data_IF_921361813774
#
_entry.id   IF_921361813774
#
_cell.length_a   1.000
_cell.length_b   1.000
_cell.length_c   1.000
_cell.angle_alpha   90.00
_cell.angle_beta   90.00
_cell.angle_gamma   90.00
#
_symmetry.space_group_name_H-M   'P 1'
#
loop_
_entity.id
_entity.type
_entity.pdbx_description
1 polymer ?
#
# COMPACT_ATOMS: atom_id res chain seq x y z
N UNK A 1 -18.26 -45.27 28.03
CA UNK A 1 -19.24 -44.67 27.02
C UNK A 1 -19.12 -43.57 27.84
N UNK A 2 -17.97 -42.16 27.41
CA UNK A 2 -17.87 -40.94 28.09
C UNK A 2 -16.94 -39.92 27.00
N UNK A 3 -16.95 -40.38 25.91
CA UNK A 3 -16.19 -39.49 25.01
C UNK A 3 -17.09 -38.69 24.85
N UNK A 4 -18.35 -38.77 23.69
CA UNK A 4 -19.11 -38.36 23.33
C UNK A 4 -19.95 -36.95 24.18
N UNK A 5 -20.09 -36.90 25.33
CA UNK A 5 -20.43 -35.81 26.13
C UNK A 5 -19.94 -34.49 26.55
N UNK A 6 -17.98 -34.91 25.92
CA UNK A 6 -16.93 -33.61 26.05
C UNK A 6 -16.86 -32.90 24.37
N UNK A 7 -17.03 -33.35 23.68
CA UNK A 7 -16.75 -33.13 22.45
C UNK A 7 -17.70 -31.64 22.43
N UNK A 8 -19.35 -31.61 22.76
CA UNK A 8 -19.41 -29.76 22.62
C UNK A 8 -19.65 -28.97 23.85
N UNK A 9 -19.30 -29.39 24.78
CA UNK A 9 -18.12 -28.37 25.78
C UNK A 9 -17.17 -27.52 24.98
N UNK A 10 -16.07 -28.82 24.50
CA UNK A 10 -14.56 -28.15 23.76
C UNK A 10 -15.25 -27.40 22.75
N UNK A 11 -16.09 -27.40 22.28
CA UNK A 11 -16.76 -26.83 20.89
C UNK A 11 -17.60 -25.70 21.27
N UNK A 12 -18.50 -25.46 22.60
CA UNK A 12 -18.53 -24.05 23.17
C UNK A 12 -17.57 -23.49 23.24
N UNK A 13 -16.48 -24.04 24.52
CA UNK A 13 -15.54 -22.65 24.51
C UNK A 13 -14.74 -22.40 23.58
N UNK A 14 -14.40 -23.45 22.05
CA UNK A 14 -13.68 -22.62 21.29
C UNK A 14 -14.08 -22.00 20.67
N UNK A 15 -15.71 -21.75 20.42
CA UNK A 15 -16.22 -20.68 19.87
C UNK A 15 -16.44 -19.71 20.65
N UNK A 16 -16.65 -19.74 22.25
CA UNK A 16 -16.64 -18.31 22.85
C UNK A 16 -15.48 -17.87 23.31
N UNK A 17 -14.21 -18.91 23.11
CA UNK A 17 -12.75 -17.77 23.05
C UNK A 17 -12.79 -17.13 21.49
N UNK A 18 -13.08 -17.94 20.02
CA UNK A 18 -13.14 -17.18 19.13
C UNK A 18 -13.83 -15.85 19.21
N UNK A 19 -15.13 -15.50 19.16
CA UNK A 19 -16.04 -14.74 19.62
C UNK A 19 -15.32 -13.74 20.53
N UNK A 20 -15.03 -14.34 21.96
CA UNK A 20 -13.79 -12.99 22.64
C UNK A 20 -13.13 -12.38 21.59
N UNK A 21 -12.19 -13.34 21.33
CA UNK A 21 -11.38 -12.90 20.76
C UNK A 21 -11.86 -11.81 19.49
N UNK A 22 -12.26 -12.62 18.57
CA UNK A 22 -13.22 -11.32 17.42
C UNK A 22 -13.31 -9.86 18.21
N UNK A 23 -14.17 -10.33 19.19
CA UNK A 23 -15.25 -8.94 20.18
C UNK A 23 -13.71 -8.69 19.99
N UNK A 24 -12.40 -8.87 21.00
CA UNK A 24 -11.55 -7.98 21.34
C UNK A 24 -10.80 -7.19 20.20
N UNK A 25 -10.69 -7.93 19.09
CA UNK A 25 -10.25 -7.40 18.26
C UNK A 25 -10.98 -6.30 17.23
N UNK A 26 -12.40 -6.55 17.06
CA UNK A 26 -13.16 -5.70 17.03
C UNK A 26 -13.51 -4.22 17.58
N UNK A 27 -13.38 -4.46 19.44
CA UNK A 27 -13.03 -2.97 19.93
C UNK A 27 -11.54 -2.50 20.00
N UNK A 28 -10.65 -3.15 19.62
CA UNK A 28 -9.44 -2.49 19.63
C UNK A 28 -9.36 -1.80 18.28
N UNK A 29 -9.15 -0.35 19.37
CA UNK A 29 -9.00 0.83 18.39
C UNK A 29 -7.49 0.97 18.37
N UNK A 30 -6.84 1.47 17.29
CA UNK A 30 -5.89 2.41 16.80
C UNK A 30 -5.13 3.22 18.05
N UNK A 31 -6.38 4.08 18.82
CA UNK A 31 -6.21 5.08 19.39
C UNK A 31 -4.92 4.73 20.44
N UNK A 32 -5.48 3.69 21.10
CA UNK A 32 -4.86 3.15 21.88
C UNK A 32 -2.89 3.02 21.70
N UNK A 33 -2.65 2.81 20.85
CA UNK A 33 -1.80 2.39 20.69
C UNK A 33 -0.72 3.31 20.00
N UNK A 34 -1.50 4.67 19.30
CA UNK A 34 -0.74 5.89 19.11
C UNK A 34 -0.92 7.13 20.29
N UNK A 35 -1.38 6.96 21.56
CA UNK A 35 -1.41 7.75 22.27
C UNK A 35 -0.55 8.22 23.22
N UNK A 36 0.53 7.42 22.67
CA UNK A 36 1.92 8.10 23.32
C UNK A 36 2.83 8.90 22.20
N UNK A 37 2.14 8.81 20.87
CA UNK A 37 3.06 8.84 19.69
C UNK A 37 3.20 10.74 19.51
N UNK A 38 3.94 11.07 19.25
CA UNK A 38 4.11 12.55 19.06
C UNK A 38 3.40 12.93 17.87
N UNK A 39 2.99 14.38 17.41
CA UNK A 39 2.09 14.68 16.59
C UNK A 39 3.21 14.50 15.44
N UNK A 40 2.52 14.23 14.01
CA UNK A 40 3.44 14.50 13.14
C UNK A 40 3.26 16.17 12.25
N UNK A 41 4.76 16.99 12.45
CA UNK A 41 4.90 17.93 11.93
C UNK A 41 3.72 17.94 10.67
N UNK A 42 3.85 19.79 10.35
CA UNK A 42 3.35 19.97 9.16
C UNK A 42 4.10 19.67 7.89
N UNK A 43 5.32 19.56 7.85
CA UNK A 43 5.82 19.30 6.64
C UNK A 43 6.07 17.60 6.52
N UNK A 44 5.77 16.84 7.44
CA UNK A 44 6.05 15.45 7.53
C UNK A 44 4.38 15.12 6.98
N UNK A 45 3.22 15.54 7.49
CA UNK A 45 2.13 15.43 6.88
C UNK A 45 1.88 16.12 5.19
N UNK A 46 2.58 17.16 4.94
CA UNK A 46 2.20 17.71 3.97
C UNK A 46 1.86 16.81 2.52
N UNK A 47 2.58 16.15 2.21
CA UNK A 47 2.52 14.91 0.93
C UNK A 47 1.17 14.47 1.42
N UNK A 48 0.97 13.73 1.95
CA UNK A 48 -0.38 12.85 2.38
C UNK A 48 -1.74 13.60 1.49
N UNK A 49 -1.98 14.45 1.71
CA UNK A 49 -3.74 14.99 0.83
C UNK A 49 -3.30 14.41 -0.29
N UNK A 50 -2.37 15.48 -0.87
CA UNK A 50 -1.33 15.06 -2.62
C UNK A 50 -1.52 14.09 -2.86
N UNK A 51 -0.87 12.83 -2.16
CA UNK A 51 -0.29 11.58 -2.73
C UNK A 51 -2.05 11.03 -2.55
N UNK A 52 -2.82 11.11 -1.43
CA UNK A 52 -3.96 10.65 -1.74
C UNK A 52 -4.64 11.01 -2.81
N UNK A 53 -5.04 11.58 -3.22
CA UNK A 53 -5.37 12.77 -4.91
C UNK A 53 -4.67 12.05 -5.72
N UNK A 54 -3.66 11.93 -6.11
CA UNK A 54 -2.77 11.09 -7.12
C UNK A 54 -2.93 9.68 -7.25
N UNK A 55 -3.33 8.80 -5.71
CA UNK A 55 -3.80 7.33 -5.77
C UNK A 55 -5.10 7.56 -6.10
N UNK A 56 -6.45 8.48 -6.20
CA UNK A 56 -8.04 8.97 -6.66
C UNK A 56 -7.69 8.77 -8.25
N UNK A 57 -6.57 9.76 -8.71
CA UNK A 57 -6.53 10.04 -9.84
C UNK A 57 -6.56 8.63 -10.95
N UNK A 58 -5.68 7.56 -10.39
CA UNK A 58 -5.21 6.08 -10.94
C UNK A 58 -7.08 5.66 -10.53
N UNK A 59 -8.25 5.93 -10.54
CA UNK A 59 -9.83 5.98 -10.31
C UNK A 59 -10.00 6.28 -11.52
N UNK A 60 -10.04 6.89 -12.25
CA UNK A 60 -10.46 8.28 -13.34
C UNK A 60 -10.04 7.27 -14.57
N UNK A 61 -10.91 7.48 -15.90
CA UNK A 61 -10.20 6.84 -16.91
C UNK A 61 -9.92 7.71 -17.99
N UNK A 62 -10.25 9.19 -17.52
CA UNK A 62 -9.64 10.45 -17.95
C UNK A 62 -9.44 11.35 -17.21
N UNK A 63 -8.25 11.80 -17.05
CA UNK A 63 -7.77 12.94 -16.14
C UNK A 63 -7.98 14.46 -16.54
N UNK A 64 -8.60 14.57 -18.19
CA UNK A 64 -8.65 15.86 -18.70
C UNK A 64 -10.01 16.06 -18.52
N UNK A 65 -11.14 15.07 -18.29
CA UNK A 65 -12.56 15.05 -17.88
C UNK A 65 -12.49 13.69 -16.74
N UNK A 66 -12.40 14.08 -15.53
CA UNK A 66 -12.51 13.57 -14.34
C UNK A 66 -14.33 13.56 -13.83
N UNK A 67 -14.71 12.67 -13.62
CA UNK A 67 -16.38 12.33 -13.29
C UNK A 67 -16.15 11.79 -11.51
N UNK A 68 -14.98 11.73 -11.00
CA UNK A 68 -15.18 11.09 -9.21
C UNK A 68 -14.31 12.05 -8.45
N UNK A 69 -13.47 13.33 -9.42
CA UNK A 69 -12.83 14.13 -8.38
C UNK A 69 -13.84 14.68 -7.36
N UNK A 70 -13.06 14.95 -5.79
CA UNK A 70 -13.26 15.27 -4.82
C UNK A 70 -13.51 16.84 -5.14
N UNK A 71 -13.58 17.52 -4.17
CA UNK A 71 -13.80 19.41 -4.01
C UNK A 71 -12.35 19.47 -4.52
N UNK A 72 -12.05 20.62 -5.05
CA UNK A 72 -10.38 21.37 -5.62
C UNK A 72 -9.62 20.44 -6.24
N UNK A 73 -10.39 19.42 -7.18
CA UNK A 73 -9.86 18.39 -8.12
C UNK A 73 -9.03 17.37 -7.37
N UNK A 74 -8.24 16.88 -8.49
CA UNK A 74 -6.90 16.23 -7.53
C UNK A 74 -6.01 16.70 -8.01
N UNK A 75 -5.31 17.90 -8.28
CA UNK A 75 -4.91 18.57 -8.48
C UNK A 75 -3.31 18.23 -9.35
N UNK A 76 -3.41 17.57 -10.28
CA UNK A 76 -2.60 16.87 -11.41
C UNK A 76 -2.69 17.81 -12.25
N UNK A 77 -1.75 18.13 -12.79
CA UNK A 77 -1.79 18.79 -14.49
C UNK A 77 -1.76 17.34 -15.80
N UNK A 78 -2.57 17.27 -16.24
CA UNK A 78 -2.85 16.08 -17.37
C UNK A 78 -1.37 16.16 -17.93
N UNK A 79 -0.65 16.98 -18.26
CA UNK A 79 0.52 17.26 -19.09
C UNK A 79 1.48 16.62 -18.91
N UNK A 80 1.50 16.82 -17.65
CA UNK A 80 2.43 16.14 -16.61
C UNK A 80 2.55 14.71 -16.32
N UNK A 81 1.40 13.65 -17.08
CA UNK A 81 1.26 12.51 -16.62
C UNK A 81 2.10 11.98 -17.61
N UNK A 82 3.03 11.15 -17.27
CA UNK A 82 4.06 10.34 -18.22
C UNK A 82 3.42 8.73 -18.62
N UNK A 83 2.49 8.31 -17.75
CA UNK A 83 1.83 7.04 -18.02
C UNK A 83 1.20 6.84 -17.21
N UNK A 84 -0.13 5.68 -17.80
CA UNK A 84 -1.44 5.38 -17.09
C UNK A 84 -1.30 4.24 -17.44
N UNK A 85 -1.18 3.19 -16.84
CA UNK A 85 -1.29 1.35 -16.72
C UNK A 85 -2.58 0.78 -15.94
N UNK A 86 -3.24 0.61 -16.82
CA UNK A 86 -4.70 -0.43 -16.59
C UNK A 86 -4.43 -1.61 -16.74
N UNK A 87 -5.36 -2.85 -16.03
CA UNK A 87 -5.55 -4.25 -15.92
C UNK A 87 -4.92 -5.06 -17.09
N UNK A 88 -5.42 -4.23 -18.72
CA UNK A 88 -4.86 -5.09 -19.55
C UNK A 88 -3.82 -4.73 -19.91
N UNK A 89 -2.92 -3.73 -19.44
CA UNK A 89 -1.46 -3.12 -19.33
C UNK A 89 -0.68 -4.25 -18.80
N UNK A 90 -1.47 -4.72 -17.31
CA UNK A 90 -1.00 -4.85 -16.48
C UNK A 90 -0.84 -6.38 -16.75
N UNK A 91 -1.68 -6.70 -16.95
CA UNK A 91 -2.26 -8.31 -17.05
C UNK A 91 -2.46 -8.68 -16.46
N UNK A 92 -3.08 -8.22 -15.15
CA UNK A 92 -3.44 -8.46 -13.65
C UNK A 92 -2.51 -9.24 -13.01
N UNK A 93 -1.23 -8.43 -13.04
CA UNK A 93 -0.04 -9.26 -12.22
C UNK A 93 0.26 -8.04 -11.40
N UNK A 94 -0.16 -6.69 -11.40
CA UNK A 94 0.13 -5.64 -10.16
C UNK A 94 -1.15 -4.75 -10.51
N UNK A 95 -2.12 -3.91 -9.29
CA UNK A 95 -2.82 -3.27 -9.73
C UNK A 95 -2.88 -1.98 -10.26
N UNK A 96 -3.86 -1.22 -11.20
CA UNK A 96 -3.26 -0.30 -12.07
C UNK A 96 -3.13 0.83 -11.04
N UNK A 97 -1.98 1.96 -12.02
CA UNK A 97 -1.17 2.80 -11.69
C UNK A 97 -0.61 3.34 -12.59
N UNK A 98 -0.14 5.03 -11.92
CA UNK A 98 0.54 6.10 -13.01
C UNK A 98 1.37 6.51 -12.69
N UNK A 99 2.31 7.01 -13.16
CA UNK A 99 3.58 7.73 -13.19
C UNK A 99 3.57 8.84 -13.99
N UNK A 100 3.79 9.86 -12.45
CA UNK A 100 3.41 10.85 -12.49
C UNK A 100 4.66 12.00 -11.99
N UNK A 101 4.64 13.18 -13.18
CA UNK A 101 6.30 13.75 -12.63
C UNK A 101 6.12 15.41 -11.70
N UNK A 102 5.71 15.14 -10.70
CA UNK A 102 5.11 16.58 -10.00
C UNK A 102 6.35 17.47 -9.77
N UNK A 103 6.08 18.37 -11.12
CA UNK A 103 7.81 19.77 -11.02
C UNK A 103 7.35 20.65 -9.68
N UNK A 104 5.80 20.87 -9.41
CA UNK A 104 5.54 21.93 -8.30
C UNK A 104 6.83 21.36 -7.06
N UNK A 105 6.71 19.86 -6.96
CA UNK A 105 7.27 19.18 -5.54
C UNK A 105 8.43 18.48 -5.84
N UNK A 106 9.08 18.95 -7.36
CA UNK A 106 10.19 18.53 -7.47
C UNK A 106 10.42 16.66 -7.18
N UNK A 107 9.15 15.88 -7.39
CA UNK A 107 8.83 14.73 -7.18
C UNK A 107 8.44 13.66 -8.76
N UNK A 108 9.31 12.39 -8.68
CA UNK A 108 8.35 11.76 -9.33
C UNK A 108 7.55 10.61 -8.82
N UNK A 109 6.97 10.57 -9.05
CA UNK A 109 5.03 9.81 -8.11
C UNK A 109 4.75 8.54 -9.30
N UNK A 110 5.02 7.64 -8.40
CA UNK A 110 4.60 6.30 -8.65
C UNK A 110 3.58 5.50 -8.08
N UNK A 111 1.60 6.29 -8.22
CA UNK A 111 0.68 5.87 -7.48
C UNK A 111 0.26 4.56 -8.10
N UNK A 112 -0.16 3.92 -6.86
CA UNK A 112 -0.81 2.27 -7.06
C UNK A 112 -2.35 2.44 -6.71
N UNK A 113 -3.47 1.75 -7.52
CA UNK A 113 -4.45 1.81 -6.83
C UNK A 113 -4.85 0.67 -5.83
N UNK A 114 -5.81 0.91 -5.54
CA UNK A 114 -6.02 -0.09 -4.44
C UNK A 114 -7.19 -1.47 -5.02
N UNK A 115 -7.36 -2.32 -4.30
CA UNK A 115 -8.02 -3.46 -5.20
C UNK A 115 -9.32 -2.97 -5.76
N UNK A 116 -9.92 -3.53 -6.96
CA UNK A 116 -11.44 -3.41 -7.24
C UNK A 116 -11.81 -4.99 -6.89
N UNK A 117 -13.05 -4.64 -6.68
CA UNK A 117 -14.23 -5.75 -5.96
C UNK A 117 -14.40 -7.05 -7.12
N UNK A 118 -14.69 -5.99 -8.55
CA UNK A 118 -14.73 -6.91 -9.57
C UNK A 118 -13.81 -7.12 -10.22
N UNK A 119 -12.70 -6.94 -9.47
CA UNK A 119 -11.27 -7.82 -10.52
C UNK A 119 -10.77 -8.81 -9.68
N UNK A 120 -10.89 -10.13 -10.46
CA UNK A 120 -10.23 -11.65 -9.89
C UNK A 120 -8.89 -11.51 -9.48
N UNK A 121 -7.78 -10.72 -10.89
CA UNK A 121 -6.68 -10.67 -10.67
C UNK A 121 -6.16 -9.53 -8.81
N UNK A 122 -6.95 -8.65 -8.59
CA UNK A 122 -6.44 -8.28 -7.49
C UNK A 122 -6.48 -9.18 -6.46
N UNK A 123 -7.18 -9.31 -6.18
CA UNK A 123 -7.58 -11.10 -5.46
C UNK A 123 -6.16 -11.95 -5.09
N UNK A 124 -6.16 -12.57 -6.32
CA UNK A 124 -5.18 -13.11 -6.42
C UNK A 124 -3.62 -12.73 -6.11
N UNK A 125 -3.27 -11.46 -6.32
CA UNK A 125 -2.47 -10.90 -5.83
C UNK A 125 -2.72 -10.84 -4.07
N UNK A 126 -3.40 -10.28 -3.45
CA UNK A 126 -3.80 -11.03 -1.83
C UNK A 126 -3.90 -11.87 -1.96
N UNK A 127 -4.61 -12.77 -2.06
CA UNK A 127 -4.39 -14.17 -1.43
C UNK A 127 -3.13 -15.13 -1.59
N UNK A 128 -2.04 -14.49 -2.64
CA UNK A 128 -1.05 -15.23 -3.10
C UNK A 128 0.13 -14.90 -1.78
N UNK A 129 -0.48 -15.28 -0.56
CA UNK A 129 0.16 -14.77 0.52
C UNK A 129 0.88 -16.41 1.25
N UNK A 130 2.35 -16.12 0.94
CA UNK A 130 2.67 -17.34 1.29
C UNK A 130 3.26 -16.82 2.91
N UNK A 131 2.44 -16.57 3.65
CA UNK A 131 3.10 -16.28 5.29
C UNK A 131 3.97 -16.64 5.99
N UNK A 132 5.05 -15.99 6.19
CA UNK A 132 6.51 -16.22 7.27
C UNK A 132 7.18 -17.31 5.62
N UNK A 133 7.30 -17.58 4.87
CA UNK A 133 7.69 -18.40 3.53
C UNK A 133 8.58 -17.52 2.85
N UNK A 134 8.40 -16.33 2.33
CA UNK A 134 8.73 -15.43 1.08
C UNK A 134 9.55 -14.11 1.56
N UNK A 135 10.98 -15.03 2.10
CA UNK A 135 12.29 -14.41 2.33
C UNK A 135 12.68 -12.99 1.64
N UNK A 136 12.98 -11.90 1.81
CA UNK A 136 13.30 -10.80 1.55
C UNK A 136 14.41 -9.74 2.44
N UNK A 137 15.29 -9.80 2.26
CA UNK A 137 16.19 -8.71 2.93
C UNK A 137 16.27 -8.89 4.49
N UNK A 138 16.58 -10.21 4.49
CA UNK A 138 16.93 -10.76 6.07
C UNK A 138 15.33 -10.98 7.35
N UNK A 139 14.58 -10.88 6.21
CA UNK A 139 13.23 -10.76 6.82
C UNK A 139 12.34 -11.59 5.94
N UNK A 140 10.70 -11.25 6.00
CA UNK A 140 9.96 -11.77 5.38
C UNK A 140 8.49 -10.71 4.97
N UNK A 141 8.20 -11.16 3.69
CA UNK A 141 7.30 -10.04 2.99
C UNK A 141 5.99 -10.94 2.50
N UNK A 142 4.83 -10.25 2.09
CA UNK A 142 4.13 -10.92 1.33
C UNK A 142 4.52 -11.35 0.12
N UNK A 143 4.13 -12.94 -0.69
CA UNK A 143 4.24 -13.18 -1.73
C UNK A 143 3.95 -12.61 -2.66
N UNK A 144 2.57 -12.56 -2.87
CA UNK A 144 1.80 -11.82 -3.94
C UNK A 144 2.19 -10.32 -4.12
N UNK A 145 2.33 -9.31 -3.00
CA UNK A 145 2.61 -7.85 -3.11
C UNK A 145 3.89 -7.72 -3.69
N UNK A 146 5.32 -8.75 -3.29
CA UNK A 146 6.56 -8.43 -3.80
C UNK A 146 6.94 -8.80 -5.01
N UNK A 147 5.47 -9.86 -5.61
CA UNK A 147 5.73 -10.38 -6.91
C UNK A 147 5.34 -9.37 -7.72
N UNK A 148 4.11 -9.04 -7.10
CA UNK A 148 3.51 -7.11 -7.72
C UNK A 148 4.62 -6.46 -8.51
N UNK A 149 5.25 -5.87 -7.46
CA UNK A 149 6.22 -4.77 -6.58
C UNK A 149 7.55 -5.33 -7.86
N UNK A 150 7.97 -6.54 -7.83
CA UNK A 150 9.19 -7.13 -8.79
C UNK A 150 8.63 -6.64 -10.44
N UNK A 151 7.71 -6.70 -10.61
CA UNK A 151 6.59 -6.95 -12.27
C UNK A 151 6.65 -5.61 -12.47
N UNK A 152 6.26 -4.61 -11.75
CA UNK A 152 5.79 -3.03 -11.79
C UNK A 152 7.48 -2.49 -12.14
N UNK A 153 8.72 -3.12 -11.24
CA UNK A 153 10.10 -2.52 -11.17
C UNK A 153 10.24 -2.94 -12.59
N UNK A 154 10.25 -4.03 -12.75
CA UNK A 154 11.29 -5.13 -13.92
C UNK A 154 10.22 -3.68 -15.54
N UNK A 155 8.77 -3.63 -15.07
CA UNK A 155 8.22 -3.22 -16.38
C UNK A 155 8.67 -1.36 -16.88
N UNK A 156 9.18 -1.03 -15.57
CA UNK A 156 8.95 0.80 -15.04
C UNK A 156 10.42 0.80 -15.35
N UNK A 157 11.67 0.01 -15.32
CA UNK A 157 12.98 -0.01 -14.84
C UNK A 157 13.54 1.30 -15.86
N UNK A 158 13.51 1.18 -16.90
CA UNK A 158 14.14 1.95 -17.87
C UNK A 158 13.76 3.39 -17.99
N UNK A 159 12.23 3.59 -17.56
CA UNK A 159 11.31 5.04 -17.72
C UNK A 159 12.14 5.66 -16.30
N UNK A 160 12.15 4.84 -15.21
CA UNK A 160 12.46 5.15 -14.00
C UNK A 160 14.18 5.39 -13.64
N UNK A 161 14.79 4.65 -14.13
CA UNK A 161 16.42 5.22 -14.15
C UNK A 161 16.54 6.79 -15.28
N UNK A 162 15.76 6.84 -16.38
CA UNK A 162 15.96 7.87 -17.25
C UNK A 162 15.29 8.97 -16.14
N UNK A 163 14.16 8.84 -15.77
CA UNK A 163 13.73 10.05 -14.78
C UNK A 163 14.73 10.75 -13.73
N UNK A 164 15.06 9.74 -13.34
CA UNK A 164 16.49 9.86 -12.33
C UNK A 164 17.30 10.35 -12.37
N UNK A 165 17.90 10.24 -12.98
CA UNK A 165 18.95 10.98 -13.63
C UNK A 165 18.83 11.89 -14.48
N UNK A 166 17.75 12.54 -15.02
CA UNK A 166 17.31 13.53 -15.51
C UNK A 166 16.96 14.79 -14.35
N UNK A 167 16.05 14.42 -13.47
CA UNK A 167 15.76 15.34 -12.59
C UNK A 167 16.86 15.12 -11.05
N UNK A 168 18.26 14.60 -10.76
CA UNK A 168 18.89 14.51 -9.71
C UNK A 168 18.83 14.94 -8.79
N UNK A 169 17.67 16.40 -8.41
CA UNK A 169 16.97 16.72 -7.40
C UNK A 169 15.70 16.24 -7.29
N UNK A 170 15.19 15.59 -7.92
CA UNK A 170 13.68 15.02 -7.16
C UNK A 170 13.85 13.66 -6.66
N UNK A 171 12.76 13.64 -5.57
CA UNK A 171 12.93 11.82 -5.29
C UNK A 171 11.81 11.18 -6.03
N UNK A 172 12.27 9.97 -5.47
CA UNK A 172 11.20 9.12 -6.20
C UNK A 172 10.53 8.61 -4.89
N UNK A 173 9.23 8.72 -5.08
CA UNK A 173 8.08 8.89 -4.37
C UNK A 173 7.22 7.25 -4.68
N UNK A 174 6.73 6.16 -3.96
CA UNK A 174 5.86 5.58 -4.20
C UNK A 174 5.09 5.73 -3.47
N UNK A 175 3.11 6.01 -3.94
CA UNK A 175 2.18 5.66 -3.22
C UNK A 175 1.17 4.84 -3.26
N UNK A 176 0.45 4.42 -2.67
CA UNK A 176 -0.68 3.49 -2.61
C UNK A 176 -1.59 3.28 -1.62
N UNK A 177 -2.96 2.97 -1.82
CA UNK A 177 -3.81 2.56 -0.98
C UNK A 177 -4.39 0.95 -0.68
N UNK A 178 -4.69 0.52 0.24
CA UNK A 178 -5.18 -0.40 0.60
C UNK A 178 -4.81 -1.64 0.04
N UNK A 179 -4.78 -2.57 -0.93
CA UNK A 179 -4.09 -3.47 -1.86
C UNK A 179 -2.61 -2.53 -2.64
N UNK A 180 -2.41 -1.56 -3.04
CA UNK A 180 -1.89 -1.04 -3.73
C UNK A 180 -0.79 -0.19 -3.02
N UNK A 181 -1.00 -0.07 -1.42
CA UNK A 181 -0.18 0.39 -0.95
C UNK A 181 1.36 -0.59 -0.18
N UNK A 182 0.49 -1.70 -0.11
CA UNK A 182 1.31 -2.99 -0.21
C UNK A 182 2.36 -3.10 -1.39
N UNK A 183 2.00 -2.93 -2.23
CA UNK A 183 2.54 -3.06 -3.45
C UNK A 183 3.92 -2.08 -3.45
N UNK A 184 3.31 -1.01 -3.11
CA UNK A 184 4.39 0.62 -3.13
C UNK A 184 5.41 -0.01 -1.85
N UNK A 185 4.66 -0.02 -1.06
CA UNK A 185 6.13 -0.42 -0.02
C UNK A 185 6.90 -1.48 -0.27
N UNK A 186 6.48 -2.99 -0.53
CA UNK A 186 7.28 -3.19 -1.51
C UNK A 186 8.08 -3.14 -2.21
N UNK A 187 7.29 -2.73 -3.68
CA UNK A 187 8.57 -2.01 -4.51
C UNK A 187 9.39 -0.71 -3.95
N UNK A 188 9.43 -0.05 -3.15
CA UNK A 188 10.17 0.84 -2.50
C UNK A 188 11.78 0.16 -2.02
N UNK A 189 10.64 -1.42 -0.94
CA UNK A 189 12.08 -2.03 -0.60
C UNK A 189 12.87 -2.90 -1.39
N UNK A 190 12.41 -2.83 -2.89
CA UNK A 190 12.90 -3.35 -4.26
C UNK A 190 13.86 -2.50 -4.52
N UNK A 191 13.62 -1.19 -4.62
CA UNK A 191 14.37 -0.16 -5.00
C UNK A 191 15.08 0.20 -4.37
N UNK A 192 15.31 0.49 -3.44
CA UNK A 192 16.35 0.76 -2.20
C UNK A 192 17.37 -0.34 -2.05
N UNK A 193 17.06 -1.87 -2.66
CA UNK A 193 18.05 -2.85 -2.67
C UNK A 193 18.53 -3.08 -4.07
N UNK A 194 17.82 -2.69 -4.78
CA UNK A 194 18.55 -2.43 -5.85
C UNK A 194 18.73 -1.43 -6.81
N UNK A 195 19.39 -0.11 -6.09
CA UNK A 195 19.79 1.26 -6.53
C UNK A 195 20.34 1.37 -7.83
N UNK A 196 21.63 0.52 -8.07
CA UNK A 196 22.02 0.60 -9.14
C UNK A 196 21.71 0.05 -10.39
N UNK A 197 20.38 -0.45 -10.27
CA UNK A 197 19.41 -0.36 -11.83
C UNK A 197 18.81 0.87 -11.94
N UNK A 198 18.80 1.90 -10.95
CA UNK A 198 18.06 3.29 -11.23
C UNK A 198 19.08 4.33 -10.95
N UNK A 199 19.91 3.94 -11.60
CA UNK A 199 21.19 5.59 -11.60
C UNK A 199 22.13 5.69 -10.53
N UNK A 200 21.75 4.70 -9.41
CA UNK A 200 22.40 4.75 -8.18
C UNK A 200 21.77 5.66 -7.73
N UNK A 201 20.67 5.94 -7.71
CA UNK A 201 19.81 7.15 -6.77
C UNK A 201 20.43 7.01 -5.04
N UNK A 202 20.15 8.06 -4.33
CA UNK A 202 20.44 7.62 -2.77
C UNK A 202 19.11 7.50 -2.13
N UNK A 203 19.01 6.67 -1.32
CA UNK A 203 18.45 6.05 -0.74
C UNK A 203 17.27 7.15 0.11
N UNK A 204 17.93 8.30 0.57
CA UNK A 204 17.14 9.10 1.20
C UNK A 204 16.37 10.12 0.26
N UNK A 205 16.37 9.83 -1.36
CA UNK A 205 15.92 10.13 -2.26
C UNK A 205 14.30 9.08 -2.68
N UNK A 206 14.26 7.83 -2.34
CA UNK A 206 13.22 7.11 -2.26
C UNK A 206 12.41 7.28 -0.85
N UNK A 207 11.14 7.32 -1.36
CA UNK A 207 9.91 7.24 -0.06
C UNK A 207 8.64 6.92 -1.00
N UNK A 208 8.00 6.36 0.35
CA UNK A 208 6.97 5.52 0.20
C UNK A 208 5.49 6.07 0.64
N UNK A 209 4.10 6.47 0.98
CA UNK A 209 3.10 6.87 1.62
C UNK A 209 1.78 5.60 1.08
N UNK A 210 2.23 4.97 2.41
CA UNK A 210 1.47 3.28 2.52
C UNK A 210 0.07 3.72 2.75
N UNK A 211 -0.60 3.98 2.27
CA UNK A 211 -2.22 4.72 3.25
C UNK A 211 -3.35 3.91 2.77
N UNK A 212 -3.85 3.21 4.34
CA UNK A 212 -4.49 2.33 4.96
C UNK A 212 -3.90 1.00 4.12
N UNK A 213 -2.36 0.56 4.75
CA UNK A 213 -1.32 -0.34 4.46
C UNK A 213 -2.29 -1.85 4.94
N UNK A 214 -2.39 -2.73 3.69
CA UNK A 214 -2.11 -4.31 4.11
C UNK A 214 -1.20 -4.67 4.80
N UNK A 215 -1.15 -5.30 5.63
CA UNK A 215 0.17 -5.98 6.40
C UNK A 215 0.93 -6.82 5.41
N UNK A 216 2.05 -6.37 5.13
CA UNK A 216 2.95 -6.72 4.00
C UNK A 216 4.37 -7.36 4.56
N UNK A 217 4.63 -6.78 5.23
CA UNK A 217 6.11 -7.22 5.56
C UNK A 217 6.55 -7.61 7.68
N UNK A 218 7.11 -8.16 7.57
CA UNK A 218 7.88 -8.57 8.85
C UNK A 218 8.10 -7.57 9.96
N UNK A 219 7.95 -7.35 10.99
CA UNK A 219 8.45 -6.11 12.09
C UNK A 219 9.96 -6.05 11.48
N UNK A 220 11.06 -6.82 11.60
CA UNK A 220 11.97 -6.37 11.29
C UNK A 220 12.01 -5.44 10.13
N UNK A 221 11.27 -5.96 8.86
CA UNK A 221 11.50 -4.66 7.75
C UNK A 221 10.77 -3.54 8.01
N UNK A 222 9.62 -3.32 8.83
CA UNK A 222 9.16 -2.67 8.86
C UNK A 222 10.21 -1.26 9.87
N UNK A 223 11.19 -1.85 11.00
CA UNK A 223 11.68 -1.28 11.03
C UNK A 223 12.94 -0.52 10.40
N UNK A 224 13.42 -1.95 9.29
CA UNK A 224 14.62 -1.46 9.17
C UNK A 224 14.18 -0.38 7.77
N UNK A 225 13.02 -0.46 7.00
CA UNK A 225 12.58 0.87 6.19
C UNK A 225 11.91 2.29 6.97
N UNK A 226 12.05 1.91 7.92
CA UNK A 226 11.17 3.41 8.81
C UNK A 226 11.41 4.37 7.98
N UNK A 227 12.69 4.53 7.59
CA UNK A 227 13.49 5.63 6.87
C UNK A 227 12.77 5.68 5.45
N UNK A 228 12.39 4.97 4.88
CA UNK A 228 11.58 5.38 3.30
C UNK A 228 10.34 5.20 3.46
N UNK A 229 9.63 4.32 4.32
CA UNK A 229 7.77 3.99 4.46
C UNK A 229 7.37 4.80 6.07
N UNK A 230 6.55 5.16 5.15
CA UNK A 230 5.38 6.20 6.31
C UNK A 230 4.14 5.61 5.98
N UNK A 231 3.77 4.59 7.05
CA UNK A 231 2.52 4.36 6.97
C UNK A 231 1.16 5.26 7.46
N UNK A 232 0.24 5.45 6.89
CA UNK A 232 -0.89 6.58 7.09
C UNK A 232 -1.78 5.33 7.24
N UNK A 233 -2.90 5.57 8.42
CA UNK A 233 -4.25 4.80 8.91
C UNK A 233 -5.20 5.53 9.16
N UNK A 234 -5.91 6.14 8.83
CA UNK A 234 -6.62 6.79 9.51
C UNK A 234 -7.68 6.31 10.53
N UNK A 235 -7.80 7.02 11.44
CA UNK A 235 -8.57 6.49 13.09
C UNK A 235 -9.60 7.03 13.03
N UNK A 236 -10.91 5.96 12.26
CA UNK A 236 -12.23 6.06 12.06
C UNK A 236 -12.93 5.94 13.73
N UNK A 237 -13.40 7.20 13.86
CA UNK A 237 -14.64 6.73 15.31
C UNK A 237 -15.71 5.42 14.85
N UNK A 238 -16.32 5.46 15.98
CA UNK A 238 -17.53 4.30 15.86
C UNK A 238 -18.49 4.73 14.75
N UNK A 239 -18.90 5.81 14.39
CA UNK A 239 -19.71 6.46 13.12
C UNK A 239 -19.06 6.00 11.77
N UNK A 240 -17.92 5.65 11.39
CA UNK A 240 -17.29 5.50 10.56
C UNK A 240 -17.12 3.93 9.75
N UNK A 241 -17.16 2.89 10.82
CA UNK A 241 -17.00 1.50 10.86
C UNK A 241 -17.36 1.10 9.67
N UNK A 242 -18.54 0.93 8.88
CA UNK A 242 -19.00 -0.04 8.01
C UNK A 242 -18.11 -0.01 6.75
N UNK A 243 -17.22 1.03 6.76
CA UNK A 243 -16.15 0.93 5.30
C UNK A 243 -15.25 0.57 5.55
N UNK A 244 -14.28 -0.26 6.75
CA UNK A 244 -13.32 -0.53 7.20
C UNK A 244 -13.49 -2.13 7.30
N UNK A 245 -15.12 -2.53 7.73
CA UNK A 245 -15.01 -4.17 8.27
C UNK A 245 -14.26 -4.97 6.83
N UNK A 246 -14.46 -4.50 5.51
CA UNK A 246 -14.38 -5.45 4.23
C UNK A 246 -12.99 -5.69 4.63
N UNK A 247 -11.95 -4.68 4.85
CA UNK A 247 -10.18 -4.90 4.77
C UNK A 247 -10.17 -6.32 5.37
N UNK A 248 -10.84 -6.39 6.66
CA UNK A 248 -10.24 -6.80 7.90
C UNK A 248 -10.78 -8.21 7.96
N UNK A 249 -12.09 -8.65 7.44
CA UNK A 249 -12.30 -9.97 7.07
C UNK A 249 -11.91 -10.89 5.88
N UNK A 250 -10.67 -10.38 5.67
CA UNK A 250 -9.99 -10.77 4.42
C UNK A 250 -9.48 -11.95 4.63
N UNK A 251 -8.92 -11.73 6.28
CA UNK A 251 -8.17 -12.86 7.07
C UNK A 251 -8.27 -13.29 7.92
N UNK A 252 -9.13 -14.45 7.04
CA UNK A 252 -9.42 -15.84 7.75
C UNK A 252 -9.19 -17.39 6.93
#
# INVERSE_FOLDING_TARGET
>A
MSIICGLPLVECVYCLACVRWAWKRCLHTAGHDSETWGFAATQEFEPVPRLCRYILAVYEDDLRNPLWAPPGGYGINPDWLLLRKTYKDTRGRAPPYILYLDHDHADIVLAIRGLNLARESDYAVLLDNKLGKRKFDGGYVHNGLLKAAGWVMDAECEILRELVEKYPNYTLTFAGHSLGSGVAAALSMVVVQNRDRLGNIERKRVRCYAIAPARCMSLNLAVRYADVINSVVLQASYQNLFCLVEESLSFL
#
